data_IF_082039679460
#
_entry.id   IF_082039679460
#
_cell.length_a   1.000
_cell.length_b   1.000
_cell.length_c   1.000
_cell.angle_alpha   90.00
_cell.angle_beta   90.00
_cell.angle_gamma   90.00
#
_symmetry.space_group_name_H-M   'P 1'
#
loop_
_entity.id
_entity.type
_entity.pdbx_description
1 polymer ?
#
# COMPACT_ATOMS: atom_id res chain seq x y z
N UNK A 1 20.83 14.57 20.99
CA UNK A 1 20.42 12.76 21.81
C UNK A 1 18.86 13.66 21.46
N UNK A 2 18.52 12.75 20.42
CA UNK A 2 17.25 12.95 19.70
C UNK A 2 16.09 12.54 20.27
N UNK A 3 15.12 13.42 20.81
CA UNK A 3 14.18 12.72 21.41
C UNK A 3 13.63 12.15 20.60
N UNK A 4 13.07 10.65 20.45
CA UNK A 4 12.33 10.24 19.40
C UNK A 4 10.92 10.30 19.87
N UNK A 5 10.53 10.87 18.74
CA UNK A 5 9.28 11.50 17.88
C UNK A 5 8.03 10.23 18.97
N UNK A 6 7.33 10.57 19.01
CA UNK A 6 5.96 9.61 19.64
C UNK A 6 5.34 10.06 18.39
N UNK A 7 4.63 8.56 17.67
CA UNK A 7 4.22 8.46 16.87
C UNK A 7 2.64 9.74 17.11
N UNK A 8 2.08 9.83 15.99
CA UNK A 8 1.21 10.87 16.18
C UNK A 8 0.39 11.07 14.34
N UNK A 9 -1.04 12.22 14.19
CA UNK A 9 -1.40 12.06 12.98
C UNK A 9 -0.49 12.22 11.90
N UNK A 10 0.57 13.24 12.15
CA UNK A 10 1.43 13.87 11.34
C UNK A 10 2.53 12.47 10.79
N UNK A 11 2.42 11.48 11.56
CA UNK A 11 3.50 10.39 11.17
C UNK A 11 3.32 9.68 10.16
N UNK A 12 4.14 9.35 9.01
CA UNK A 12 4.09 8.88 7.57
C UNK A 12 4.22 7.79 8.12
N UNK A 13 3.30 6.49 7.02
CA UNK A 13 3.38 5.26 6.84
C UNK A 13 3.99 4.66 5.34
N UNK A 14 4.64 3.71 5.04
CA UNK A 14 5.23 2.95 4.38
C UNK A 14 4.74 1.31 4.22
N UNK A 15 4.88 0.72 3.28
CA UNK A 15 5.03 -1.15 3.28
C UNK A 15 6.61 -1.25 2.96
N UNK A 16 7.00 -1.19 3.82
CA UNK A 16 8.44 -2.04 4.17
C UNK A 16 8.33 -3.08 3.15
N UNK A 17 8.91 -3.52 1.87
CA UNK A 17 8.83 -4.41 1.62
C UNK A 17 10.40 -5.58 1.59
N UNK A 18 11.02 -5.02 2.09
CA UNK A 18 12.42 -6.14 3.11
C UNK A 18 11.35 -6.91 3.67
N UNK A 19 10.13 -6.27 4.51
CA UNK A 19 9.57 -7.31 5.96
C UNK A 19 9.26 -8.59 4.87
N UNK A 20 8.74 -8.84 3.92
CA UNK A 20 7.86 -9.40 2.92
C UNK A 20 9.13 -10.51 2.74
N UNK A 21 10.27 -10.37 2.40
CA UNK A 21 11.71 -10.82 2.13
C UNK A 21 11.53 -11.75 2.93
N UNK A 22 11.72 -11.26 4.50
CA UNK A 22 11.85 -12.16 5.74
C UNK A 22 10.72 -12.72 5.82
N UNK A 23 9.73 -12.37 4.89
CA UNK A 23 8.31 -13.22 5.54
C UNK A 23 8.11 -14.45 4.98
N UNK A 24 7.31 -15.32 5.61
CA UNK A 24 6.84 -16.70 4.30
C UNK A 24 5.60 -16.37 3.53
N UNK A 25 5.71 -15.19 3.15
CA UNK A 25 4.47 -14.81 1.95
C UNK A 25 5.67 -14.04 1.17
N UNK A 26 5.37 -14.65 -0.13
CA UNK A 26 5.57 -13.81 -0.88
C UNK A 26 4.43 -12.94 -1.58
N UNK A 27 5.23 -11.38 -1.87
CA UNK A 27 4.40 -10.36 -1.81
C UNK A 27 3.16 -10.26 -3.02
N UNK A 28 4.53 -10.78 -4.29
CA UNK A 28 3.64 -11.33 -5.40
C UNK A 28 2.58 -12.15 -5.40
N UNK A 29 2.70 -13.30 -4.60
CA UNK A 29 1.48 -14.64 -4.48
C UNK A 29 0.54 -13.95 -3.39
N UNK A 30 1.09 -13.18 -2.97
CA UNK A 30 -0.31 -12.64 -1.32
C UNK A 30 -1.11 -11.83 -2.26
N UNK A 31 -0.63 -10.79 -3.28
CA UNK A 31 -1.55 -10.14 -3.80
C UNK A 31 -2.32 -10.42 -4.52
N UNK A 32 -1.31 -11.52 -6.04
CA UNK A 32 -2.15 -12.20 -6.75
C UNK A 32 -3.30 -12.97 -6.05
N UNK A 33 -3.05 -14.07 -5.24
CA UNK A 33 -4.43 -14.75 -4.63
C UNK A 33 -5.36 -13.57 -4.26
N UNK A 34 -4.82 -12.23 -3.59
CA UNK A 34 -5.80 -11.50 -3.21
C UNK A 34 -6.69 -10.42 -4.22
N UNK A 35 -5.77 -10.65 -5.34
CA UNK A 35 -6.56 -9.26 -6.44
C UNK A 35 -7.52 -10.53 -7.08
N UNK A 36 -7.06 -12.17 -7.53
CA UNK A 36 -8.12 -13.54 -8.47
C UNK A 36 -9.63 -13.51 -7.21
N UNK A 37 -9.41 -13.08 -5.97
CA UNK A 37 -10.65 -13.00 -5.21
C UNK A 37 -11.50 -12.23 -4.98
N UNK A 38 -11.15 -10.75 -5.16
CA UNK A 38 -11.40 -9.36 -5.56
C UNK A 38 -12.38 -8.91 -6.60
N UNK A 39 -12.04 -9.84 -7.66
CA UNK A 39 -12.83 -9.75 -8.98
C UNK A 39 -12.37 -10.44 -10.21
N UNK A 40 -12.70 -10.32 -11.59
CA UNK A 40 -12.00 -11.29 -12.83
C UNK A 40 -11.03 -10.13 -12.89
N UNK A 41 -9.66 -10.07 -12.55
CA UNK A 41 -8.57 -9.92 -12.97
C UNK A 41 -7.61 -10.92 -13.50
N UNK A 42 -7.74 -11.04 -14.82
CA UNK A 42 -6.83 -11.41 -15.54
C UNK A 42 -5.08 -11.46 -15.66
N UNK A 43 -4.51 -11.33 -14.62
CA UNK A 43 -3.11 -11.36 -13.75
C UNK A 43 -2.42 -12.30 -14.45
N UNK A 44 -1.68 -12.13 -15.57
CA UNK A 44 -0.37 -12.90 -15.77
C UNK A 44 0.52 -12.74 -15.20
N UNK A 45 0.77 -13.28 -13.96
CA UNK A 45 2.08 -13.27 -12.90
C UNK A 45 3.36 -13.19 -13.13
N UNK A 46 3.90 -14.02 -14.95
CA UNK A 46 4.83 -13.57 -15.56
C UNK A 46 5.16 -12.47 -15.91
N UNK A 47 4.57 -11.73 -16.03
CA UNK A 47 4.58 -10.17 -16.47
C UNK A 47 5.77 -9.17 -15.36
N UNK A 48 6.82 -8.93 -16.17
CA UNK A 48 8.04 -8.55 -15.22
C UNK A 48 7.81 -7.21 -15.11
N UNK A 49 8.03 -6.43 -16.59
CA UNK A 49 7.34 -4.95 -16.96
C UNK A 49 6.61 -4.80 -17.97
N UNK A 50 6.19 -3.53 -17.72
CA UNK A 50 5.33 -3.16 -18.52
C UNK A 50 5.58 -1.70 -19.86
N UNK A 51 5.39 -1.36 -20.61
CA UNK A 51 5.16 -0.20 -21.22
C UNK A 51 4.61 0.99 -20.74
N UNK A 52 4.56 1.90 -19.98
CA UNK A 52 3.67 2.62 -19.51
C UNK A 52 3.92 4.03 -20.06
N UNK A 53 2.83 4.46 -21.29
CA UNK A 53 2.74 5.49 -21.89
C UNK A 53 2.53 6.48 -21.01
N UNK A 54 3.28 7.67 -20.64
CA UNK A 54 3.09 9.07 -20.21
C UNK A 54 1.62 9.68 -21.09
N UNK A 55 0.82 10.23 -20.20
CA UNK A 55 -0.49 10.77 -21.56
C UNK A 55 -0.02 11.89 -21.62
N UNK A 56 0.43 12.40 -21.39
CA UNK A 56 0.79 14.30 -21.38
C UNK A 56 2.44 14.49 -22.28
N UNK A 57 3.16 13.55 -21.70
CA UNK A 57 4.61 13.73 -22.73
C UNK A 57 4.53 12.46 -23.94
N UNK A 58 3.80 11.45 -24.14
CA UNK A 58 4.08 10.66 -24.52
C UNK A 58 4.88 9.27 -24.56
N UNK A 59 5.99 9.75 -23.75
CA UNK A 59 6.90 8.92 -23.20
C UNK A 59 7.36 7.71 -22.85
N UNK A 60 7.35 6.70 -23.52
CA UNK A 60 7.43 5.23 -22.88
C UNK A 60 8.60 5.12 -22.13
N UNK A 61 8.01 4.66 -21.17
CA UNK A 61 8.72 3.94 -19.68
C UNK A 61 8.41 2.40 -19.45
N UNK A 62 9.22 1.85 -19.29
CA UNK A 62 9.23 0.37 -18.61
C UNK A 62 9.18 0.71 -17.04
N UNK A 63 8.18 -0.03 -16.52
CA UNK A 63 7.93 0.00 -15.51
C UNK A 63 7.81 -1.55 -14.69
N UNK A 64 7.83 -1.43 -13.34
CA UNK A 64 8.26 -2.89 -13.09
C UNK A 64 6.05 -2.98 -12.96
N UNK A 65 5.77 -4.20 -14.24
CA UNK A 65 4.43 -4.69 -14.25
C UNK A 65 3.65 -4.84 -13.34
N UNK A 66 4.31 -6.16 -11.98
CA UNK A 66 3.54 -6.06 -11.12
C UNK A 66 2.80 -4.65 -10.27
N UNK A 67 3.89 -3.91 -9.88
CA UNK A 67 3.82 -2.37 -9.53
C UNK A 67 2.50 -1.77 -9.54
N UNK A 68 3.19 -1.48 -11.31
CA UNK A 68 1.91 -1.14 -11.74
C UNK A 68 0.60 -1.50 -12.32
N UNK A 69 0.18 -2.68 -12.28
CA UNK A 69 -1.37 -3.44 -12.39
C UNK A 69 -1.88 -2.88 -10.82
N UNK A 70 -0.81 -3.78 -9.81
CA UNK A 70 -1.25 -3.46 -8.05
C UNK A 70 -1.98 -1.64 -8.02
N UNK A 71 -1.18 -0.74 -8.70
CA UNK A 71 -1.19 0.74 -8.80
C UNK A 71 -2.83 1.23 -9.43
N UNK A 72 -2.68 0.50 -10.87
CA UNK A 72 -4.08 0.43 -11.59
C UNK A 72 -5.15 0.10 -10.70
N UNK A 73 -5.16 -1.19 -10.51
CA UNK A 73 -6.20 -1.88 -9.55
C UNK A 73 -7.02 -1.18 -8.45
N UNK A 74 -5.85 -1.12 -7.48
CA UNK A 74 -6.55 -0.35 -6.41
C UNK A 74 -6.60 0.99 -6.56
N UNK A 75 -6.36 1.79 -7.52
CA UNK A 75 -6.64 3.06 -7.84
C UNK A 75 -8.26 3.01 -8.48
N UNK A 76 -8.89 1.82 -9.10
CA UNK A 76 -10.31 1.73 -9.42
C UNK A 76 -11.23 0.94 -8.56
N UNK A 77 -10.64 0.80 -7.02
CA UNK A 77 -11.51 -0.01 -5.70
C UNK A 77 -12.73 0.78 -6.06
N UNK A 78 -13.97 0.48 -5.83
CA UNK A 78 -15.26 1.15 -5.12
C UNK A 78 -15.14 1.57 -4.12
N UNK A 79 -15.80 2.51 -3.98
CA UNK A 79 -15.54 3.28 -2.62
C UNK A 79 -15.97 2.43 -1.36
N UNK A 80 -17.22 1.83 -1.88
CA UNK A 80 -17.59 0.67 -0.91
C UNK A 80 -16.49 -0.22 -0.41
N UNK A 81 -16.17 -0.42 -1.03
CA UNK A 81 -14.71 -1.61 -0.57
C UNK A 81 -14.01 -0.51 0.31
N UNK A 82 -13.64 0.03 0.95
CA UNK A 82 -12.85 0.87 1.89
C UNK A 82 -13.93 1.01 2.99
N UNK A 83 -15.21 0.83 2.55
CA UNK A 83 -16.26 0.56 3.87
C UNK A 83 -16.05 -0.51 4.63
N UNK A 84 -15.98 -1.39 3.25
CA UNK A 84 -16.43 -3.12 4.73
C UNK A 84 -15.08 -4.04 4.49
N UNK A 85 -13.55 -3.03 3.96
CA UNK A 85 -12.65 -3.93 4.17
C UNK A 85 -12.20 -4.03 5.83
N UNK A 86 -11.18 -4.75 6.17
CA UNK A 86 -10.58 -4.60 7.49
C UNK A 86 -9.46 -3.51 7.36
N UNK A 87 -9.21 -2.98 8.37
CA UNK A 87 -8.41 -1.62 8.50
C UNK A 87 -7.25 -1.57 8.12
N UNK A 88 -6.14 -2.88 8.09
CA UNK A 88 -5.02 -3.61 7.51
C UNK A 88 -5.32 -3.53 6.09
N UNK A 89 -6.19 -4.57 5.73
CA UNK A 89 -6.38 -4.15 4.23
C UNK A 89 -6.51 -3.13 3.25
N UNK A 90 -7.96 -1.85 4.13
CA UNK A 90 -7.81 -0.76 3.52
C UNK A 90 -6.59 0.27 3.44
N UNK A 91 -5.40 0.02 4.54
CA UNK A 91 -4.90 0.61 4.46
C UNK A 91 -3.40 0.31 3.75
N UNK A 92 -3.27 -0.61 3.36
CA UNK A 92 -2.12 -1.85 2.69
C UNK A 92 -2.53 -1.49 1.28
N UNK A 93 -3.83 -1.31 0.88
CA UNK A 93 -4.67 -1.16 -0.47
C UNK A 93 -4.11 0.49 -0.75
N UNK A 94 -4.36 1.32 -0.05
CA UNK A 94 -3.96 3.19 0.10
C UNK A 94 -2.78 3.34 -0.25
N UNK A 95 -1.76 2.95 0.12
CA UNK A 95 -0.58 2.62 0.59
C UNK A 95 -0.05 2.38 -1.00
N UNK A 96 -0.27 1.18 -1.47
CA UNK A 96 -0.34 0.34 -3.24
C UNK A 96 -0.81 1.20 -4.29
N UNK A 97 -1.57 1.87 -3.67
CA UNK A 97 -2.57 3.15 -5.13
C UNK A 97 -1.71 4.40 -4.97
N UNK A 98 -1.23 4.27 -3.66
CA UNK A 98 -0.17 5.40 -3.91
C UNK A 98 0.96 5.22 -4.27
N UNK A 99 1.65 4.25 -5.28
CA UNK A 99 2.95 3.77 -4.97
C UNK A 99 3.72 3.73 -3.97
N UNK A 100 3.34 3.46 -2.90
CA UNK A 100 4.19 2.82 -1.69
C UNK A 100 5.01 4.28 -1.45
N UNK A 101 4.35 5.58 -2.13
CA UNK A 101 4.95 6.57 -1.19
C UNK A 101 4.57 7.08 -0.19
N UNK A 102 5.27 7.36 1.15
CA UNK A 102 4.50 7.40 2.67
C UNK A 102 3.82 8.64 2.22
N UNK A 103 3.18 8.31 2.95
CA UNK A 103 1.43 8.67 3.55
C UNK A 103 1.38 9.09 5.33
N UNK A 104 1.37 10.58 5.56
CA UNK A 104 0.60 10.56 6.94
C UNK A 104 -0.73 9.98 7.09
N UNK A 105 -1.34 9.57 8.64
CA UNK A 105 -1.73 9.12 8.78
C UNK A 105 -3.14 10.01 9.24
N UNK A 106 -3.39 11.05 8.91
CA UNK A 106 -4.31 11.63 8.52
C UNK A 106 -4.61 11.48 6.76
N UNK A 107 -3.63 11.30 5.99
CA UNK A 107 -3.86 11.43 4.48
C UNK A 107 -4.60 9.93 4.70
N UNK A 108 -4.47 8.75 4.97
CA UNK A 108 -4.43 7.80 5.23
C UNK A 108 -6.18 7.45 5.66
N UNK A 109 -6.21 8.20 6.86
CA UNK A 109 -7.10 8.72 7.13
C UNK A 109 -8.68 8.89 6.75
N UNK A 110 -8.61 9.90 5.81
CA UNK A 110 -9.33 10.33 4.41
C UNK A 110 -9.77 9.60 3.48
N UNK A 111 -8.97 8.60 3.15
CA UNK A 111 -8.74 7.29 2.25
C UNK A 111 -9.63 6.38 2.63
N UNK A 112 -9.51 5.84 4.06
CA UNK A 112 -10.21 4.42 4.28
C UNK A 112 -11.05 4.94 5.34
N UNK A 113 -11.41 5.90 5.52
CA UNK A 113 -12.76 6.61 6.18
C UNK A 113 -12.58 5.70 7.67
N UNK A 114 -11.45 6.39 8.35
CA UNK A 114 -11.39 5.67 10.16
C UNK A 114 -10.74 6.71 10.38
N UNK A 115 -10.44 7.08 11.77
CA UNK A 115 -9.42 8.08 12.41
C UNK A 115 -8.32 7.84 12.15
N UNK A 116 -7.48 8.84 12.28
CA UNK A 116 -5.84 9.02 11.98
C UNK A 116 -5.39 8.51 13.65
N UNK A 117 -6.35 8.72 14.74
CA UNK A 117 -5.56 7.67 16.22
C UNK A 117 -5.62 5.88 15.88
N UNK A 118 -6.54 5.65 15.27
CA UNK A 118 -6.81 4.03 15.02
C UNK A 118 -5.82 3.97 13.93
N UNK A 119 -5.35 4.41 12.99
CA UNK A 119 -4.08 4.07 12.57
C UNK A 119 -2.76 3.71 13.03
N UNK A 120 -2.39 4.98 14.05
CA UNK A 120 -1.54 5.16 14.52
C UNK A 120 -1.21 4.11 15.51
N UNK A 121 -2.28 4.13 16.24
CA UNK A 121 -2.53 2.79 17.30
C UNK A 121 -2.38 1.23 16.70
N UNK A 122 -2.43 1.17 15.19
CA UNK A 122 -2.37 -0.11 15.26
C UNK A 122 -1.39 -0.38 14.35
N UNK A 123 -0.49 0.37 13.59
CA UNK A 123 0.72 0.46 12.77
C UNK A 123 2.16 0.69 13.64
N UNK A 124 1.96 1.26 14.92
CA UNK A 124 3.11 2.12 15.73
C UNK A 124 3.13 0.60 16.40
N UNK A 125 2.44 0.02 16.56
CA UNK A 125 2.49 -1.04 17.68
C UNK A 125 4.10 -2.05 17.38
N UNK A 126 4.51 -2.94 18.17
CA UNK A 126 5.35 -4.28 18.09
C UNK A 126 5.22 -5.09 16.88
N UNK A 127 3.58 -4.97 16.80
CA UNK A 127 3.62 -6.32 15.24
C UNK A 127 3.25 -5.31 14.59
N UNK A 128 3.73 -5.93 13.09
CA UNK A 128 4.23 -5.38 12.02
C UNK A 128 2.48 -6.26 10.66
N UNK A 129 2.29 -5.31 10.11
CA UNK A 129 0.50 -6.34 9.78
C UNK A 129 0.81 -5.78 8.12
N UNK A 130 1.19 -6.81 7.25
CA UNK A 130 1.23 -6.73 5.49
C UNK A 130 2.49 -5.56 5.27
N UNK A 131 3.41 -5.73 5.88
CA UNK A 131 4.88 -4.90 6.15
C UNK A 131 4.72 -3.31 6.04
N UNK A 132 3.35 -3.00 6.68
CA UNK A 132 3.54 -1.60 7.10
C UNK A 132 4.04 -1.07 8.47
N UNK A 133 5.04 0.22 7.80
CA UNK A 133 5.76 0.44 9.17
C UNK A 133 5.44 1.82 8.96
N UNK A 134 5.59 2.51 10.55
CA UNK A 134 6.00 4.08 10.41
C UNK A 134 7.01 4.91 9.95
N UNK A 135 7.03 5.48 9.38
CA UNK A 135 8.19 6.45 8.77
C UNK A 135 9.02 7.27 10.26
N UNK A 136 9.76 6.81 11.19
CA UNK A 136 10.38 7.37 12.58
C UNK A 136 11.81 7.98 11.96
N UNK A 137 11.47 9.56 12.12
CA UNK A 137 12.49 10.75 12.23
C UNK A 137 13.54 10.03 12.94
N UNK A 138 14.79 9.94 12.81
CA UNK A 138 16.30 9.85 13.56
C UNK A 138 16.51 11.21 14.27
#
# INVERSE_FOLDING_TARGET
MTIPKRPGPDTQFYIDYEWWDSSSLDLKTYLYTRLSHIGEINIDPGIEEVDLVDAKTAEVRRVDGFQYMVQVYFSQLPEDFMASASLVDAVFCVLLANGNQPMTAREIAERVRRSSDVIVRTFSGPRVYQGIRPLLDE
#
